data_IF_931997681980
#
_entry.id   IF_931997681980
#
_cell.length_a   1.000
_cell.length_b   1.000
_cell.length_c   1.000
_cell.angle_alpha   90.00
_cell.angle_beta   90.00
_cell.angle_gamma   90.00
#
_symmetry.space_group_name_H-M   'P 1'
#
loop_
_entity.id
_entity.type
_entity.pdbx_description
1 polymer ?
#
# COMPACT_ATOMS: atom_id res chain seq x y z
N UNK A 1 20.01 15.51 5.18
CA UNK A 1 20.38 14.18 4.44
C UNK A 1 18.75 13.26 4.87
N UNK A 2 18.79 13.11 6.52
CA UNK A 2 18.21 11.89 6.86
C UNK A 2 16.18 11.70 6.61
N UNK A 3 16.04 13.00 5.92
CA UNK A 3 15.27 12.86 5.72
C UNK A 3 14.67 12.36 4.21
N UNK A 4 15.80 12.54 2.94
CA UNK A 4 15.51 12.03 1.76
C UNK A 4 15.39 10.34 2.14
N UNK A 5 16.35 9.42 2.67
CA UNK A 5 16.39 8.22 3.11
C UNK A 5 15.12 7.55 3.20
N UNK A 6 14.35 8.61 4.37
CA UNK A 6 12.86 8.27 5.27
C UNK A 6 12.45 8.17 4.22
N UNK A 7 12.36 8.89 3.32
CA UNK A 7 11.12 9.32 2.27
C UNK A 7 11.20 8.15 1.07
N UNK A 8 12.41 7.68 1.10
CA UNK A 8 12.67 6.61 -0.29
C UNK A 8 12.12 5.44 0.98
N UNK A 9 12.70 5.32 1.61
CA UNK A 9 12.21 3.99 2.37
C UNK A 9 10.36 3.61 2.40
N UNK A 10 10.14 4.57 2.98
CA UNK A 10 8.39 4.92 3.19
C UNK A 10 7.81 4.85 1.75
N UNK A 11 8.50 5.35 0.60
CA UNK A 11 7.67 5.24 -0.71
C UNK A 11 7.80 3.83 -1.28
N UNK A 12 9.13 3.19 -0.53
CA UNK A 12 9.21 2.07 -1.29
C UNK A 12 8.44 0.87 -0.14
N UNK A 13 7.89 1.21 1.10
CA UNK A 13 7.42 0.45 1.51
C UNK A 13 5.94 0.69 1.58
N UNK A 14 5.43 2.13 1.07
CA UNK A 14 3.74 1.87 0.65
C UNK A 14 3.94 1.32 -0.67
N UNK A 15 4.45 1.31 -1.74
CA UNK A 15 5.00 0.45 -2.90
C UNK A 15 4.42 -0.56 -2.67
N UNK A 16 5.57 -1.56 -1.82
CA UNK A 16 5.13 -2.55 -1.57
C UNK A 16 3.99 -3.25 -1.02
N UNK A 17 3.48 -2.73 -0.30
CA UNK A 17 2.04 -2.64 1.13
C UNK A 17 0.99 -2.37 -0.20
N UNK A 18 0.87 -1.27 -0.92
CA UNK A 18 -0.53 -1.30 -1.84
C UNK A 18 -0.57 -2.23 -2.55
N UNK A 19 0.78 -2.87 -2.98
CA UNK A 19 0.53 -3.81 -4.27
C UNK A 19 0.78 -5.51 -3.39
N UNK A 20 0.76 -5.61 -2.47
CA UNK A 20 0.74 -6.60 -1.51
C UNK A 20 -0.49 -7.64 -1.52
N UNK A 21 -1.52 -7.01 -0.99
CA UNK A 21 -2.67 -7.72 -1.30
C UNK A 21 -3.34 -8.37 -2.09
N UNK A 22 -3.12 -9.94 -1.93
CA UNK A 22 -3.83 -10.74 -3.26
C UNK A 22 -4.95 -10.63 -3.81
N UNK A 23 -5.43 -9.21 -3.65
CA UNK A 23 -6.98 -9.10 -4.24
C UNK A 23 -7.12 -10.06 -5.53
N UNK A 24 -8.03 -9.42 -6.39
CA UNK A 24 -8.49 -9.79 -7.75
C UNK A 24 -7.13 -9.74 -8.73
N UNK A 25 -6.84 -8.64 -8.43
CA UNK A 25 -5.57 -8.09 -9.48
C UNK A 25 -4.11 -9.10 -9.40
N UNK A 26 -4.24 -9.30 -7.84
CA UNK A 26 -3.10 -10.30 -7.91
C UNK A 26 -3.00 -11.59 -8.12
N UNK A 27 -4.53 -12.18 -7.97
CA UNK A 27 -4.80 -13.58 -8.69
C UNK A 27 -4.73 -13.32 -10.24
N UNK A 28 -5.24 -12.50 -10.85
CA UNK A 28 -5.17 -12.29 -12.26
C UNK A 28 -4.06 -12.20 -13.14
N UNK A 29 -3.09 -11.84 -11.98
CA UNK A 29 -1.10 -11.83 -12.36
C UNK A 29 -0.99 -13.53 -11.88
N UNK A 30 -1.09 -13.89 -10.76
CA UNK A 30 -1.10 -15.27 -10.70
C UNK A 30 -1.47 -16.43 -11.72
N UNK A 31 -2.69 -16.29 -12.30
CA UNK A 31 -3.26 -16.79 -13.16
C UNK A 31 -2.59 -17.09 -15.02
N UNK A 32 -2.33 -15.61 -14.99
CA UNK A 32 -1.40 -14.90 -16.25
C UNK A 32 -0.21 -15.54 -16.10
N UNK A 33 0.52 -15.44 -14.48
CA UNK A 33 2.10 -16.01 -14.70
C UNK A 33 1.79 -17.79 -14.97
N UNK A 34 0.99 -18.35 -14.85
CA UNK A 34 0.72 -19.83 -14.72
C UNK A 34 0.70 -20.25 -15.94
N UNK A 35 -0.51 -19.66 -16.67
CA UNK A 35 -0.69 -19.82 -18.01
C UNK A 35 -0.12 -19.56 -19.25
N UNK A 36 0.62 -18.03 -19.17
CA UNK A 36 1.38 -17.15 -20.30
C UNK A 36 2.86 -17.06 -19.77
N UNK A 37 2.93 -17.33 -18.76
CA UNK A 37 4.43 -16.69 -18.60
C UNK A 37 4.69 -15.64 -17.58
N UNK A 38 5.99 -15.58 -17.38
CA UNK A 38 5.77 -14.24 -16.05
C UNK A 38 5.83 -13.17 -16.65
N UNK A 39 6.43 -13.03 -18.40
CA UNK A 39 6.23 -11.22 -18.95
C UNK A 39 5.02 -10.98 -19.00
N UNK A 40 3.58 -11.36 -19.20
CA UNK A 40 2.58 -11.17 -19.77
C UNK A 40 1.69 -10.86 -17.93
N UNK A 41 2.47 -11.33 -17.37
CA UNK A 41 1.76 -10.91 -16.11
C UNK A 41 2.41 -10.03 -15.16
N UNK A 42 3.64 -9.40 -15.80
CA UNK A 42 4.56 -8.99 -15.20
C UNK A 42 4.18 -7.22 -15.62
N UNK A 43 4.09 -7.41 -17.07
CA UNK A 43 3.49 -6.12 -17.67
C UNK A 43 1.85 -5.93 -17.29
N UNK A 44 1.83 -6.65 -16.66
CA UNK A 44 -0.31 -6.69 -15.85
C UNK A 44 0.22 -5.71 -14.63
N UNK A 45 1.03 -6.01 -13.76
CA UNK A 45 1.82 -5.75 -12.37
C UNK A 45 1.79 -4.54 -13.08
N UNK A 46 2.65 -4.06 -14.02
CA UNK A 46 3.59 -2.35 -14.37
C UNK A 46 1.68 -1.63 -14.46
N UNK A 47 0.68 -2.31 -15.03
CA UNK A 47 -0.26 -1.84 -15.27
C UNK A 47 -1.19 -1.53 -13.92
N UNK A 48 -1.01 -2.39 -12.80
CA UNK A 48 -1.46 -2.27 -11.60
C UNK A 48 -0.26 -1.08 -11.03
N UNK A 49 0.70 -0.99 -11.28
CA UNK A 49 1.53 -0.09 -10.44
C UNK A 49 1.23 1.53 -10.99
N UNK A 50 0.79 1.80 -12.47
CA UNK A 50 0.70 2.63 -12.58
C UNK A 50 -1.03 3.04 -12.03
N UNK A 51 -1.77 2.49 -11.56
CA UNK A 51 -3.01 2.82 -11.32
C UNK A 51 -2.58 3.40 -9.56
N UNK A 52 -1.90 2.66 -9.43
CA UNK A 52 -1.14 2.57 -7.72
C UNK A 52 -0.78 4.21 -7.36
N UNK A 53 -0.29 4.53 -8.33
CA UNK A 53 0.43 5.93 -8.48
C UNK A 53 -0.66 6.92 -8.81
N UNK A 54 -1.07 6.76 -9.97
CA UNK A 54 -2.70 7.83 -10.14
C UNK A 54 -3.18 7.89 -8.59
N UNK A 55 -3.79 6.43 -8.37
CA UNK A 55 -4.10 6.95 -6.66
C UNK A 55 -3.18 7.59 -5.44
N UNK A 56 -2.29 7.37 -5.93
CA UNK A 56 -0.98 8.14 -4.71
C UNK A 56 -1.01 9.87 -4.68
N UNK A 57 -1.50 9.75 -6.38
CA UNK A 57 -1.36 11.36 -6.69
C UNK A 57 -2.84 11.85 -6.67
N UNK A 58 -4.13 11.41 -6.72
CA UNK A 58 -4.96 12.09 -5.94
C UNK A 58 -5.34 12.26 -4.91
N UNK A 59 -4.99 10.95 -3.94
CA UNK A 59 -4.58 10.99 -2.99
C UNK A 59 -3.83 12.65 -2.27
N UNK A 60 -2.80 12.15 -2.52
CA UNK A 60 -1.85 13.67 -2.21
C UNK A 60 -2.52 15.11 -2.30
N UNK A 61 -3.39 14.94 -3.84
CA UNK A 61 -3.71 16.13 -4.04
C UNK A 61 -5.27 16.46 -3.24
N UNK A 62 -5.75 15.18 -2.71
CA UNK A 62 -6.63 15.53 -1.99
C UNK A 62 -6.40 15.85 -0.81
N UNK A 63 -5.48 15.45 -0.18
CA UNK A 63 -5.12 15.64 1.16
C UNK A 63 -4.42 17.04 1.25
N UNK A 64 -4.06 17.53 -0.03
CA UNK A 64 -3.48 19.28 0.14
C UNK A 64 -4.73 20.10 -0.02
N UNK A 65 -5.44 19.78 -0.10
CA UNK A 65 -7.41 20.76 -0.14
C UNK A 65 -7.73 20.51 1.64
N UNK A 66 -6.66 19.93 2.14
CA UNK A 66 -7.21 19.63 3.63
C UNK A 66 -6.28 19.82 4.65
N UNK A 67 -4.68 20.69 4.05
CA UNK A 67 -3.94 20.53 4.80
C UNK A 67 -3.85 21.20 6.17
N UNK A 68 -4.60 22.72 6.69
CA UNK A 68 -4.96 23.33 7.81
C UNK A 68 -5.51 22.38 8.91
N UNK A 69 -6.44 21.09 8.13
CA UNK A 69 -7.22 20.49 9.05
C UNK A 69 -6.42 19.08 9.48
N UNK A 70 -5.57 18.87 8.74
CA UNK A 70 -4.27 17.78 9.01
C UNK A 70 -3.53 17.86 9.60
N UNK A 71 -2.50 19.28 9.85
CA UNK A 71 -1.71 20.07 10.61
C UNK A 71 -2.19 20.11 12.13
N UNK A 72 -3.81 20.36 12.63
CA UNK A 72 -4.10 20.40 13.77
C UNK A 72 -4.63 18.85 14.35
N UNK A 73 -4.51 18.28 13.53
CA UNK A 73 -5.37 16.75 13.90
C UNK A 73 -4.16 15.46 13.39
N UNK A 74 -3.07 15.68 13.51
CA UNK A 74 -2.08 14.63 12.71
C UNK A 74 -2.27 13.33 13.08
N UNK A 75 -2.35 13.13 14.31
CA UNK A 75 -2.94 12.34 15.43
C UNK A 75 -4.01 11.57 15.43
N UNK A 76 -5.13 12.17 15.04
CA UNK A 76 -6.10 11.59 14.60
C UNK A 76 -6.47 10.89 12.97
N UNK A 77 -5.55 11.62 12.29
CA UNK A 77 -5.26 11.14 11.13
C UNK A 77 -4.43 9.42 10.86
N UNK A 78 -3.09 9.45 12.04
CA UNK A 78 -2.59 8.74 12.20
C UNK A 78 -3.29 7.50 13.13
N UNK A 79 -4.42 7.76 13.89
CA UNK A 79 -5.40 6.80 14.37
C UNK A 79 -5.96 6.56 13.21
N UNK A 80 -6.95 7.13 12.71
CA UNK A 80 -7.77 6.75 11.38
C UNK A 80 -7.27 5.62 10.91
N UNK A 81 -5.68 6.06 10.66
CA UNK A 81 -4.98 5.45 8.91
C UNK A 81 -4.89 3.99 9.40
N UNK A 82 -4.56 3.63 10.96
CA UNK A 82 -4.45 2.71 11.98
C UNK A 82 -5.61 1.46 11.62
N UNK A 83 -6.25 2.35 12.01
CA UNK A 83 -8.28 1.47 11.94
C UNK A 83 -8.26 1.15 10.61
N UNK A 84 -8.05 1.77 9.46
CA UNK A 84 -8.23 1.35 8.26
C UNK A 84 -7.33 0.30 7.82
N UNK A 85 -6.11 0.46 8.34
CA UNK A 85 -5.22 -1.01 8.33
C UNK A 85 -5.92 -2.17 8.99
N UNK A 86 -6.46 -2.03 10.22
CA UNK A 86 -7.08 -3.10 10.84
C UNK A 86 -8.13 -4.03 9.53
N UNK A 87 -9.16 -2.87 9.29
CA UNK A 87 -10.10 -3.32 8.51
C UNK A 87 -9.85 -3.63 7.29
N UNK A 88 -8.98 -3.37 6.56
CA UNK A 88 -8.15 -3.62 5.66
C UNK A 88 -7.27 -4.98 6.19
N UNK A 89 -7.43 -5.00 6.75
CA UNK A 89 -6.38 -6.63 7.64
C UNK A 89 -7.80 -7.89 7.52
N UNK A 90 -8.52 -7.79 8.36
CA UNK A 90 -9.32 -8.29 8.77
C UNK A 90 -10.32 -8.56 7.34
N UNK A 91 -10.73 -7.58 6.55
CA UNK A 91 -10.92 -7.51 5.21
C UNK A 91 -10.32 -9.08 4.22
N UNK A 92 -8.72 -8.73 4.30
CA UNK A 92 -8.31 -9.49 3.55
C UNK A 92 -8.07 -11.15 4.37
N UNK A 93 -8.30 -11.36 5.82
CA UNK A 93 -8.62 -12.56 6.46
C UNK A 93 -9.80 -13.28 5.48
N UNK A 94 -11.11 -12.63 5.98
CA UNK A 94 -12.66 -12.77 5.27
C UNK A 94 -12.27 -12.89 4.07
N UNK A 95 -11.49 -12.80 2.97
CA UNK A 95 -12.03 -13.05 1.50
C UNK A 95 -11.59 -14.50 1.68
N UNK A 96 -12.93 -15.39 0.27
CA UNK A 96 -12.02 -16.63 0.54
C UNK A 96 -11.07 -16.29 -1.05
N UNK A 97 -10.25 -16.36 -1.00
CA UNK A 97 -9.74 -16.56 -2.88
C UNK A 97 -9.92 -17.74 -3.69
N UNK A 98 -10.67 -18.69 -3.60
CA UNK A 98 -11.61 -20.08 -4.02
C UNK A 98 -12.32 -19.39 -5.01
N UNK A 99 -13.62 -18.60 -4.85
CA UNK A 99 -14.45 -17.78 -5.44
C UNK A 99 -13.49 -16.78 -6.77
N UNK A 100 -12.77 -16.13 -6.45
CA UNK A 100 -11.95 -15.84 -7.41
C UNK A 100 -11.47 -16.51 -9.28
N UNK A 101 -10.86 -17.81 -8.30
CA UNK A 101 -11.08 -18.83 -9.47
C UNK A 101 -11.87 -19.30 -10.50
N UNK A 102 -12.40 -18.27 -10.78
CA UNK A 102 -13.26 -18.56 -12.38
C UNK A 102 -11.89 -18.88 -13.28
N UNK A 103 -12.12 -20.12 -13.45
CA UNK A 103 -11.18 -20.80 -14.65
C UNK A 103 -11.29 -20.11 -16.27
N UNK A 104 -11.45 -18.55 -16.47
CA UNK A 104 -11.24 -18.42 -17.27
C UNK A 104 -9.64 -18.41 -18.55
N UNK A 105 -9.93 -18.81 -19.47
CA UNK A 105 -9.18 -19.41 -20.77
C UNK A 105 -8.79 -18.00 -21.22
N UNK A 106 -7.81 -18.08 -20.65
CA UNK A 106 -6.59 -16.46 -21.11
C UNK A 106 -6.28 -16.24 -21.99
N UNK A 107 -6.83 -16.29 -23.51
CA UNK A 107 -6.25 -15.99 -24.40
C UNK A 107 -4.83 -15.32 -24.66
N UNK A 108 -4.24 -16.07 -25.77
CA UNK A 108 -2.86 -14.96 -26.07
C UNK A 108 -3.20 -13.74 -26.32
N UNK A 109 -2.98 -12.63 -25.43
CA UNK A 109 -3.27 -11.26 -25.85
C UNK A 109 -1.94 -10.77 -25.52
N UNK A 110 -1.94 -9.44 -26.45
CA UNK A 110 -0.45 -8.21 -26.38
C UNK A 110 0.28 -7.71 -24.97
N UNK A 111 0.77 -7.41 -24.55
CA UNK A 111 1.56 -7.20 -23.68
C UNK A 111 0.84 -5.61 -22.96
N UNK A 112 0.36 -4.77 -23.87
CA UNK A 112 -0.28 -3.79 -23.91
C UNK A 112 -1.53 -3.71 -23.46
N UNK A 113 -2.57 -4.71 -24.13
CA UNK A 113 -3.73 -5.57 -23.65
C UNK A 113 -3.37 -6.04 -22.13
N UNK A 114 -2.20 -6.28 -21.42
CA UNK A 114 -1.99 -7.11 -20.12
C UNK A 114 -1.53 -6.19 -19.22
N UNK A 115 -1.36 -4.70 -19.77
CA UNK A 115 -0.89 -3.53 -19.03
C UNK A 115 -2.38 -3.01 -18.84
N UNK A 116 -2.91 -2.80 -20.02
CA UNK A 116 -4.18 -2.08 -19.88
C UNK A 116 -5.19 -2.93 -18.41
N UNK A 117 -5.63 -4.21 -18.82
CA UNK A 117 -6.51 -5.10 -18.24
C UNK A 117 -6.16 -4.42 -16.47
N UNK A 118 -4.48 -4.61 -16.15
CA UNK A 118 -3.94 -4.68 -14.89
C UNK A 118 -4.54 -2.93 -14.90
N UNK A 119 -4.24 -2.11 -15.09
CA UNK A 119 -4.17 -0.86 -14.99
C UNK A 119 -6.09 -0.58 -14.72
N UNK A 120 -6.76 -0.97 -15.31
CA UNK A 120 -8.35 -0.52 -15.10
C UNK A 120 -8.75 -1.72 -14.25
N UNK A 121 -8.45 -3.05 -13.67
CA UNK A 121 -9.05 -3.59 -12.90
C UNK A 121 -8.51 -3.17 -11.58
N UNK A 122 -6.99 -2.65 -11.08
CA UNK A 122 -6.79 -1.67 -9.95
C UNK A 122 -7.80 -0.36 -9.76
N UNK A 123 -7.52 0.16 -11.07
CA UNK A 123 -8.59 1.45 -10.77
C UNK A 123 -9.99 1.58 -10.46
N UNK A 124 -10.41 0.22 -10.85
CA UNK A 124 -12.03 -0.20 -10.64
C UNK A 124 -12.09 -0.20 -8.79
N UNK A 125 -10.85 -0.55 -8.29
CA UNK A 125 -10.73 -0.63 -6.90
C UNK A 125 -11.11 0.01 -6.23
N UNK A 126 -11.98 0.82 -5.52
CA UNK A 126 -11.91 1.96 -4.79
C UNK A 126 -11.41 1.82 -3.31
N UNK A 127 -11.11 0.87 -2.83
CA UNK A 127 -10.93 0.48 -1.73
C UNK A 127 -9.41 0.52 -1.59
N UNK A 128 -8.67 0.65 -2.65
CA UNK A 128 -7.05 0.51 -2.68
C UNK A 128 -7.18 2.39 -2.26
N UNK A 129 -7.51 3.15 -2.66
CA UNK A 129 -8.09 4.64 -2.47
C UNK A 129 -7.79 5.01 -0.76
N UNK A 130 -8.46 4.39 -0.34
CA UNK A 130 -8.83 4.67 1.12
C UNK A 130 -7.79 3.41 2.16
N UNK A 131 -7.06 2.44 1.57
CA UNK A 131 -5.92 1.79 1.83
C UNK A 131 -4.59 2.57 1.61
N UNK A 132 -4.64 3.46 0.73
CA UNK A 132 -3.62 4.48 0.27
C UNK A 132 -3.17 6.09 1.56
N UNK A 133 -4.59 6.07 1.43
CA UNK A 133 -4.96 7.07 2.94
C UNK A 133 -4.28 6.97 4.29
N UNK A 134 -4.79 5.17 4.38
CA UNK A 134 -4.33 4.83 5.41
C UNK A 134 -2.64 4.83 5.88
N UNK A 135 -2.06 4.40 4.48
CA UNK A 135 -0.92 4.27 4.53
C UNK A 135 0.23 5.73 4.06
N UNK A 136 -0.18 6.57 3.94
CA UNK A 136 0.31 8.46 4.05
C UNK A 136 0.17 8.55 5.49
N UNK A 137 -1.13 8.51 6.27
CA UNK A 137 -1.21 8.75 7.56
C UNK A 137 -0.10 7.89 8.37
N UNK A 138 0.31 6.52 8.17
CA UNK A 138 0.97 6.12 9.00
C UNK A 138 2.45 5.99 8.87
N UNK A 139 3.07 6.20 7.53
CA UNK A 139 4.24 6.54 6.85
C UNK A 139 4.52 8.42 7.60
N UNK A 140 3.91 9.35 7.58
CA UNK A 140 3.44 10.48 7.55
C UNK A 140 4.26 10.62 6.47
N UNK A 141 3.65 10.41 5.00
CA UNK A 141 4.37 10.85 3.59
C UNK A 141 3.77 12.29 3.58
N UNK A 142 2.93 13.27 4.25
CA UNK A 142 2.57 14.46 4.09
C UNK A 142 2.81 15.20 4.84
N UNK A 143 4.22 15.59 5.23
CA UNK A 143 4.36 16.64 6.26
C UNK A 143 4.37 18.35 5.57
N UNK A 144 4.24 19.07 6.52
CA UNK A 144 4.23 20.53 5.55
C UNK A 144 5.85 20.77 5.25
N UNK A 145 6.34 20.31 6.07
CA UNK A 145 7.88 20.58 6.23
C UNK A 145 8.75 19.77 4.69
N UNK A 146 7.94 19.03 4.26
CA UNK A 146 8.08 18.55 2.50
C UNK A 146 8.29 19.73 1.03
N UNK A 147 9.41 19.86 0.91
CA UNK A 147 8.93 20.65 -0.39
C UNK A 147 8.83 19.59 -1.64
N UNK A 148 8.27 20.05 -2.90
CA UNK A 148 8.11 19.43 -4.01
C UNK A 148 8.59 18.52 -4.44
N UNK A 149 9.83 18.52 -4.23
CA UNK A 149 11.05 17.04 -4.50
C UNK A 149 10.93 15.97 -3.96
N UNK A 150 10.72 15.81 -2.30
CA UNK A 150 10.43 15.25 -1.86
C UNK A 150 9.05 14.40 -2.36
N UNK A 151 7.59 15.07 -2.62
CA UNK A 151 7.25 13.91 -3.10
C UNK A 151 6.81 13.21 -4.39
N UNK A 152 8.20 14.32 -5.17
CA UNK A 152 8.02 13.75 -6.78
C UNK A 152 9.31 12.23 -6.55
N UNK A 153 10.15 12.56 -5.52
CA UNK A 153 10.95 10.82 -5.26
C UNK A 153 10.04 10.46 -4.48
N UNK A 154 9.48 10.31 -3.14
CA UNK A 154 8.67 9.76 -2.75
C UNK A 154 7.58 9.21 -3.76
N UNK A 155 6.77 9.16 -4.98
CA UNK A 155 6.01 8.67 -5.55
C UNK A 155 6.41 7.97 -6.45
N UNK A 156 8.09 8.35 -6.83
CA UNK A 156 8.93 7.76 -7.89
C UNK A 156 9.49 6.22 -6.47
N UNK A 157 9.79 6.53 -5.32
CA UNK A 157 10.11 5.14 -4.60
C UNK A 157 8.61 4.45 -4.47
N UNK A 158 7.26 4.68 -4.07
CA UNK A 158 6.21 4.14 -4.58
C UNK A 158 5.99 3.06 -5.82
N UNK A 159 6.28 3.86 -7.10
CA UNK A 159 6.15 2.98 -8.02
C UNK A 159 7.30 2.17 -7.89
N UNK A 160 8.50 2.18 -7.70
CA UNK A 160 9.75 1.18 -7.79
C UNK A 160 9.35 0.38 -7.17
N UNK A 161 8.52 0.69 -5.48
CA UNK A 161 8.70 -0.48 -4.46
C UNK A 161 7.47 -1.88 -5.02
N UNK A 162 6.46 -1.01 -5.95
CA UNK A 162 4.95 -1.69 -6.41
C UNK A 162 5.60 -2.69 -7.58
N UNK A 163 6.17 -2.07 -8.66
CA UNK A 163 6.83 -2.78 -9.68
C UNK A 163 8.25 -3.82 -8.78
N UNK A 164 8.90 -3.42 -7.84
CA UNK A 164 10.12 -4.51 -7.50
C UNK A 164 8.53 -5.72 -6.54
N UNK A 165 7.43 -5.60 -5.88
CA UNK A 165 6.97 -6.38 -5.44
C UNK A 165 6.42 -7.62 -6.45
N UNK A 166 5.69 -6.61 -7.61
CA UNK A 166 5.12 -7.31 -9.12
C UNK A 166 6.18 -8.56 -9.83
N UNK A 167 7.47 -7.75 -9.71
CA UNK A 167 8.72 -8.56 -10.07
C UNK A 167 8.98 -10.17 -9.21
N UNK A 168 8.81 -9.76 -7.92
CA UNK A 168 9.04 -10.62 -7.14
C UNK A 168 8.01 -12.11 -7.21
N UNK A 169 6.68 -11.30 -6.77
CA UNK A 169 5.67 -12.19 -7.49
C UNK A 169 5.78 -12.98 -8.87
N UNK A 170 5.36 -12.71 -10.01
CA UNK A 170 5.64 -12.86 -11.06
C UNK A 170 7.26 -14.09 -11.16
N UNK A 171 8.13 -13.55 -10.74
CA UNK A 171 9.15 -14.38 -10.40
C UNK A 171 9.47 -15.93 -9.68
N UNK A 172 8.94 -15.20 -8.55
CA UNK A 172 8.32 -16.80 -7.46
C UNK A 172 7.33 -17.81 -8.03
N UNK A 173 6.28 -17.58 -8.26
CA UNK A 173 5.43 -17.78 -9.09
C UNK A 173 5.55 -19.03 -10.37
N UNK A 174 6.16 -18.30 -11.30
CA UNK A 174 7.09 -18.94 -11.98
C UNK A 174 8.11 -19.94 -11.80
N UNK A 175 8.96 -19.56 -10.98
CA UNK A 175 10.10 -20.59 -10.51
C UNK A 175 9.05 -21.95 -9.39
N UNK A 176 8.06 -21.59 -8.78
CA UNK A 176 7.25 -22.41 -8.35
C UNK A 176 6.07 -23.11 -8.89
N UNK A 177 5.70 -22.39 -10.26
CA UNK A 177 5.12 -23.10 -11.20
C UNK A 177 4.18 -24.80 -10.81
N UNK A 178 4.97 -25.70 -10.92
CA UNK A 178 4.81 -26.87 -10.95
C UNK A 178 4.17 -27.25 -9.23
N UNK A 179 4.42 -26.32 -8.51
CA UNK A 179 3.71 -26.91 -7.25
C UNK A 179 2.78 -26.04 -6.54
N UNK A 180 2.47 -25.01 -7.40
CA UNK A 180 1.67 -23.75 -6.91
C UNK A 180 0.38 -24.31 -6.55
N UNK A 181 -0.36 -24.26 -5.13
CA UNK A 181 -1.89 -24.71 -4.64
C UNK A 181 -2.09 -23.83 -4.28
N UNK A 182 -3.79 -23.98 -4.55
CA UNK A 182 -4.41 -23.08 -4.08
C UNK A 182 -4.10 -22.84 -2.05
N UNK A 183 -3.63 -23.58 -1.76
CA UNK A 183 -3.23 -23.47 -0.27
C UNK A 183 -1.86 -22.56 0.14
N UNK A 184 -1.15 -22.41 -1.20
CA UNK A 184 -0.03 -21.47 -1.29
C UNK A 184 -0.81 -19.86 -0.93
N UNK A 185 -1.60 -19.61 -2.00
CA UNK A 185 -2.28 -18.39 -1.93
C UNK A 185 -2.77 -17.89 -0.85
N UNK A 186 -3.45 -19.09 -0.03
CA UNK A 186 -3.96 -19.16 1.56
C UNK A 186 -2.87 -18.51 2.76
N UNK A 187 -1.89 -19.71 2.47
CA UNK A 187 -0.81 -18.62 2.89
C UNK A 187 -0.09 -17.46 2.99
N UNK A 188 0.10 -17.19 1.62
CA UNK A 188 0.31 -15.22 1.27
C UNK A 188 -0.67 -14.40 1.58
N UNK A 189 -1.93 -14.73 1.72
CA UNK A 189 -2.43 -13.38 2.29
C UNK A 189 -2.87 -14.01 4.10
N UNK A 190 -2.29 -14.27 4.18
CA UNK A 190 -2.05 -14.68 6.18
C UNK A 190 -1.31 -14.17 6.39
N UNK A 191 0.08 -14.25 5.73
CA UNK A 191 1.72 -13.67 5.73
C UNK A 191 1.09 -11.90 5.82
N UNK A 192 0.50 -11.10 4.84
CA UNK A 192 0.45 -10.29 4.67
C UNK A 192 -0.89 -9.47 5.47
N UNK A 193 -1.75 -10.14 5.82
CA UNK A 193 -2.84 -9.57 6.54
C UNK A 193 -2.25 -9.72 7.93
N UNK A 194 -1.27 -10.57 8.65
CA UNK A 194 0.03 -10.58 9.69
C UNK A 194 1.01 -9.39 9.81
N UNK A 195 1.54 -9.21 8.54
CA UNK A 195 2.21 -7.84 8.47
C UNK A 195 1.60 -6.49 8.92
N UNK A 196 0.55 -6.56 8.26
CA UNK A 196 -0.68 -5.39 8.15
C UNK A 196 -1.13 -5.02 9.52
N UNK A 197 -1.33 -6.19 10.09
CA UNK A 197 -2.06 -6.28 11.79
C UNK A 197 -0.90 -5.25 13.25
N UNK A 198 0.58 -6.33 12.34
CA UNK A 198 2.08 -5.93 13.10
C UNK A 198 2.29 -4.14 12.92
N UNK A 199 1.80 -4.01 11.82
CA UNK A 199 2.25 -2.50 11.36
C UNK A 199 1.33 -1.43 11.95
N UNK A 200 -0.01 -1.76 12.19
CA UNK A 200 -0.94 -0.94 12.57
C UNK A 200 -1.18 -1.14 14.32
N UNK A 201 -0.82 -2.09 15.19
CA UNK A 201 0.13 -2.22 16.23
C UNK A 201 0.74 -1.35 16.62
N UNK A 202 2.09 -1.46 16.12
CA UNK A 202 2.82 -0.23 16.01
C UNK A 202 3.01 1.16 15.63
N UNK A 203 1.40 1.51 14.70
CA UNK A 203 1.38 2.77 14.59
C UNK A 203 0.47 2.98 15.52
N UNK A 204 -0.33 1.99 16.10
CA UNK A 204 -1.24 2.76 17.31
C UNK A 204 -0.27 2.78 18.78
N UNK A 205 0.67 2.20 19.12
CA UNK A 205 1.55 2.43 19.86
C UNK A 205 2.64 3.92 20.05
N UNK A 206 2.81 4.52 18.68
CA UNK A 206 3.82 5.04 18.60
C UNK A 206 2.79 6.87 18.33
N UNK A 207 1.56 6.60 17.89
CA UNK A 207 0.64 7.78 17.75
C UNK A 207 -0.20 7.93 19.16
N UNK A 208 0.01 6.80 20.20
CA UNK A 208 -0.09 7.03 21.61
C UNK A 208 0.47 7.66 22.45
N UNK A 209 1.96 7.16 22.05
CA UNK A 209 3.09 7.45 22.59
C UNK A 209 3.53 9.27 22.48
N UNK A 210 3.35 9.57 21.10
CA UNK A 210 3.72 10.87 20.61
C UNK A 210 2.45 11.88 21.68
N UNK A 211 1.19 11.61 21.41
CA UNK A 211 0.38 12.43 22.26
C UNK A 211 0.57 12.28 23.44
N UNK A 212 1.01 11.03 24.48
CA UNK A 212 0.97 11.40 25.78
C UNK A 212 2.51 12.32 25.99
N UNK A 213 3.85 12.40 25.39
CA UNK A 213 4.73 13.05 25.21
C UNK A 213 4.25 14.36 24.80
N UNK A 214 3.92 14.93 24.05
CA UNK A 214 3.12 16.30 23.82
C UNK A 214 2.42 16.81 24.86
N UNK A 215 1.09 16.14 25.65
CA UNK A 215 0.30 16.52 26.49
C UNK A 215 2.04 16.92 27.73
N UNK A 216 2.68 15.75 27.93
CA UNK A 216 3.33 16.23 29.49
C UNK A 216 3.94 17.27 28.69
N UNK A 217 4.85 17.38 27.77
CA UNK A 217 5.48 18.83 27.47
C UNK A 217 4.95 20.14 27.31
N UNK A 218 3.33 20.24 27.22
CA UNK A 218 2.58 21.07 27.45
C UNK A 218 2.41 21.66 28.70
N UNK A 219 2.18 20.77 29.62
CA UNK A 219 2.03 20.92 31.29
C UNK A 219 3.53 21.55 31.89
N UNK A 220 4.42 20.91 31.10
CA UNK A 220 5.36 21.63 31.82
C UNK A 220 5.85 23.43 31.31
N UNK A 221 5.64 23.25 30.31
CA UNK A 221 5.70 24.93 29.42
C UNK A 221 4.67 25.42 30.82
N UNK A 222 3.44 25.43 30.68
CA UNK A 222 1.79 26.51 31.53
C UNK A 222 2.74 26.32 32.89
N UNK A 223 3.29 25.59 33.86
CA UNK A 223 3.98 25.52 34.91
C UNK A 223 5.18 26.52 35.20
N UNK A 224 6.00 26.86 33.82
CA UNK A 224 6.95 27.63 33.86
C UNK A 224 6.58 28.97 33.50
N UNK A 225 5.00 28.91 33.16
CA UNK A 225 4.85 30.37 33.11
C UNK A 225 4.17 31.21 34.04
N UNK A 226 3.80 30.62 34.99
CA UNK A 226 3.13 30.93 36.26
C UNK A 226 4.26 31.55 37.26
N UNK A 227 5.29 31.67 37.16
CA UNK A 227 6.79 31.95 38.02
C UNK A 227 7.01 33.18 37.73
#
# INVERSE_FOLDING_TARGET
MESFGQIILSGLLIGVLVSAPMGPVGMLIIQRTLNKGRWPAFFTGIGAALSDVFYCLLTGLGLSFITDFIETHNYLLQIIGSVVLVAFAIYLFQKNPARALHKRRENKTTFFKDLGTGFLFTISNPLILFFIIGLFGRFNFLLPEFQYYHYILGYVAIFVGALLWWYLITFGVNKIRSHFNVRSMWFLNRIIGTILIIMALVGIYKSVSGYIKRNNDNEQITTHSVY
#
